data_IF_294946851147
#
_entry.id   IF_294946851147
#
_cell.length_a   1.000
_cell.length_b   1.000
_cell.length_c   1.000
_cell.angle_alpha   90.00
_cell.angle_beta   90.00
_cell.angle_gamma   90.00
#
_symmetry.space_group_name_H-M   'P 1'
#
loop_
_entity.id
_entity.type
_entity.pdbx_description
1 polymer ?
#
# COMPACT_ATOMS: atom_id res chain seq x y z
N UNK A 1 -31.74 18.16 -5.44
CA UNK A 1 -32.28 16.86 -4.84
C UNK A 1 -31.85 16.43 -4.22
N UNK A 2 -32.02 15.76 -3.00
CA UNK A 2 -32.13 15.76 -1.24
C UNK A 2 -30.88 15.15 -0.96
N UNK A 3 -29.52 15.35 -0.73
CA UNK A 3 -27.86 14.80 -0.19
C UNK A 3 -28.39 13.53 0.04
N UNK A 4 -28.11 12.71 -0.44
CA UNK A 4 -27.97 10.94 -0.24
C UNK A 4 -26.88 10.75 0.31
N UNK A 5 -26.77 11.57 1.93
CA UNK A 5 -25.16 11.51 2.56
C UNK A 5 -26.13 10.08 3.50
N UNK A 6 -25.16 8.83 2.93
CA UNK A 6 -25.43 7.57 3.69
C UNK A 6 -24.64 7.76 5.08
N UNK A 7 -25.25 8.52 5.59
CA UNK A 7 -24.49 8.66 7.20
C UNK A 7 -25.03 7.17 7.79
N UNK A 8 -23.91 6.20 7.37
CA UNK A 8 -24.33 5.35 8.51
C UNK A 8 -23.45 5.42 9.92
N UNK A 9 -24.24 6.15 10.65
CA UNK A 9 -24.70 5.99 12.21
C UNK A 9 -24.22 4.95 12.92
N UNK A 10 -22.96 4.48 12.73
CA UNK A 10 -22.57 2.98 13.90
C UNK A 10 -22.63 3.65 15.34
N UNK A 11 -23.48 3.82 16.05
CA UNK A 11 -23.33 4.08 17.12
C UNK A 11 -22.94 2.92 18.12
N UNK A 12 -21.64 2.74 18.71
CA UNK A 12 -20.68 2.01 18.89
C UNK A 12 -21.25 2.17 20.96
N UNK A 13 -21.93 0.88 20.93
CA UNK A 13 -22.03 0.34 22.44
C UNK A 13 -20.60 0.26 23.16
N UNK A 14 -20.52 0.24 24.48
CA UNK A 14 -19.31 0.38 24.99
C UNK A 14 -18.94 -1.11 25.01
N UNK A 15 -17.60 -1.27 24.88
CA UNK A 15 -16.83 -2.08 24.88
C UNK A 15 -16.76 -3.09 23.43
N UNK A 16 -16.29 -2.61 22.77
CA UNK A 16 -16.45 -2.65 20.87
C UNK A 16 -14.89 -3.02 20.77
N UNK A 17 -14.40 -4.39 21.00
CA UNK A 17 -12.80 -4.44 20.83
C UNK A 17 -12.34 -4.60 19.32
N UNK A 18 -13.09 -4.89 18.31
CA UNK A 18 -12.88 -5.03 16.83
C UNK A 18 -14.07 -4.57 15.96
N UNK A 19 -13.61 -3.31 14.87
CA UNK A 19 -14.70 -2.78 14.07
C UNK A 19 -14.81 -2.85 12.77
N UNK A 20 -15.94 -4.23 12.36
CA UNK A 20 -15.67 -4.57 10.61
C UNK A 20 -16.70 -3.63 10.32
N UNK A 21 -16.72 -3.38 8.86
CA UNK A 21 -17.50 -3.01 7.68
C UNK A 21 -17.31 -3.42 6.75
N UNK A 22 -18.10 -3.91 5.90
CA UNK A 22 -18.09 -4.60 4.96
C UNK A 22 -19.37 -4.40 3.68
N UNK A 23 -19.01 -3.60 2.46
CA UNK A 23 -19.81 -2.97 1.40
C UNK A 23 -19.02 -3.40 0.52
N UNK A 24 -19.98 -4.66 -0.37
CA UNK A 24 -19.43 -4.63 -1.92
C UNK A 24 -21.18 -4.11 -2.66
N UNK A 25 -20.75 -3.43 -2.99
CA UNK A 25 -21.25 -2.80 -3.98
C UNK A 25 -21.38 -3.85 -5.64
N UNK A 26 -22.45 -4.51 -5.90
CA UNK A 26 -22.37 -4.63 -7.14
C UNK A 26 -21.27 -4.28 -8.20
N UNK A 27 -20.62 -5.21 -8.90
CA UNK A 27 -19.51 -4.28 -10.20
C UNK A 27 -20.63 -3.02 -10.73
N UNK A 28 -20.27 -2.38 -10.60
CA UNK A 28 -20.71 -1.09 -11.67
C UNK A 28 -19.42 -1.55 -13.20
N UNK A 29 -20.29 -1.57 -14.26
CA UNK A 29 -19.36 -1.77 -15.20
C UNK A 29 -18.78 -0.84 -15.12
N UNK A 30 -17.51 -1.63 -15.75
CA UNK A 30 -16.51 -0.91 -16.51
C UNK A 30 -16.78 -0.62 -17.94
N UNK A 31 -18.17 -0.34 -17.95
CA UNK A 31 -18.25 0.59 -19.64
C UNK A 31 -18.44 2.32 -18.88
N UNK A 32 -17.42 2.59 -20.10
CA UNK A 32 -17.42 4.23 -19.80
C UNK A 32 -18.11 4.65 -20.26
N UNK A 33 -19.33 4.67 -19.56
CA UNK A 33 -20.74 5.69 -20.01
C UNK A 33 -20.47 7.21 -19.51
N UNK A 34 -19.88 8.07 -20.50
CA UNK A 34 -19.78 9.83 -20.06
C UNK A 34 -21.44 9.96 -19.37
N UNK A 35 -21.42 9.64 -18.43
CA UNK A 35 -22.58 9.98 -17.75
C UNK A 35 -22.12 10.87 -16.37
N UNK A 36 -22.64 12.19 -16.71
CA UNK A 36 -23.00 13.26 -15.58
C UNK A 36 -22.02 12.85 -14.59
N UNK A 37 -21.04 14.11 -14.35
CA UNK A 37 -20.18 14.57 -12.88
C UNK A 37 -20.91 14.42 -11.33
N UNK A 38 -21.96 13.38 -11.68
CA UNK A 38 -22.81 13.32 -10.12
C UNK A 38 -21.00 13.08 -8.80
N UNK A 39 -21.39 14.11 -7.71
CA UNK A 39 -20.25 13.63 -6.66
C UNK A 39 -20.24 12.69 -6.01
N UNK A 40 -18.95 11.78 -6.74
CA UNK A 40 -19.64 9.80 -5.98
C UNK A 40 -19.70 10.07 -4.41
N UNK A 41 -20.60 9.06 -4.12
CA UNK A 41 -20.92 8.63 -3.00
C UNK A 41 -20.13 8.83 -2.12
N UNK A 42 -19.92 9.95 -1.25
CA UNK A 42 -18.89 10.02 0.43
C UNK A 42 -19.54 9.34 1.60
N UNK A 43 -18.62 8.30 2.13
CA UNK A 43 -18.80 7.83 3.63
C UNK A 43 -18.15 8.05 4.35
N UNK A 44 -18.60 9.32 5.57
CA UNK A 44 -17.88 9.86 6.83
C UNK A 44 -17.11 8.81 7.47
N UNK A 45 -15.86 8.47 7.70
CA UNK A 45 -15.46 8.01 8.97
C UNK A 45 -15.58 8.35 10.21
N UNK A 46 -16.07 7.60 11.07
CA UNK A 46 -16.36 8.12 12.38
C UNK A 46 -15.24 7.81 13.38
N UNK A 47 -14.98 8.53 14.49
CA UNK A 47 -13.48 8.51 15.00
C UNK A 47 -13.89 7.49 16.28
N UNK A 48 -13.14 6.10 16.64
CA UNK A 48 -13.87 5.09 17.76
C UNK A 48 -12.34 5.20 18.30
N UNK A 49 -12.51 5.46 19.40
CA UNK A 49 -11.78 6.22 20.95
C UNK A 49 -11.54 4.43 21.43
N UNK A 50 -12.39 3.64 21.47
CA UNK A 50 -12.08 2.48 21.86
C UNK A 50 -11.97 1.18 21.58
N UNK A 51 -11.96 1.15 20.14
CA UNK A 51 -11.44 0.22 19.39
C UNK A 51 -10.29 -0.11 19.16
N UNK A 52 -10.05 -1.19 19.01
CA UNK A 52 -8.29 -1.73 19.09
C UNK A 52 -7.78 -2.21 17.52
N UNK A 53 -9.09 -3.01 16.95
CA UNK A 53 -8.91 -3.44 16.08
C UNK A 53 -9.77 -2.69 14.87
N UNK A 54 -9.48 -1.93 13.88
CA UNK A 54 -10.30 -1.49 12.45
C UNK A 54 -10.65 -1.76 11.02
N UNK A 55 -11.38 -2.02 10.89
CA UNK A 55 -11.32 -2.74 9.43
C UNK A 55 -12.10 -2.35 8.62
N UNK A 56 -12.07 -2.26 6.90
CA UNK A 56 -13.07 -1.28 6.27
C UNK A 56 -12.65 -1.89 4.98
N UNK A 57 -13.92 -2.40 4.46
CA UNK A 57 -13.88 -2.64 3.17
C UNK A 57 -14.96 -2.33 2.24
N UNK A 58 -14.70 -1.59 1.46
CA UNK A 58 -15.62 -0.80 0.34
C UNK A 58 -15.10 -0.44 -0.55
N UNK A 59 -16.05 -0.68 -1.82
CA UNK A 59 -15.57 -0.20 -3.22
C UNK A 59 -16.59 0.71 -3.88
N UNK A 60 -16.27 1.78 -4.40
CA UNK A 60 -17.18 2.55 -5.46
C UNK A 60 -18.39 3.67 -4.49
N UNK A 61 -17.56 3.80 -3.20
CA UNK A 61 -17.60 5.30 -2.58
C UNK A 61 -16.59 5.53 -2.34
N UNK A 62 -16.27 6.96 -1.65
CA UNK A 62 -15.56 7.64 -1.59
C UNK A 62 -15.43 7.76 -0.32
N UNK A 63 -13.73 7.21 0.59
CA UNK A 63 -13.71 7.69 2.11
C UNK A 63 -13.13 8.55 2.46
N UNK A 64 -13.78 9.52 3.40
CA UNK A 64 -13.77 10.71 4.05
C UNK A 64 -13.24 10.43 5.63
N UNK A 65 -12.16 10.69 5.87
CA UNK A 65 -11.38 10.27 7.06
C UNK A 65 -12.14 11.74 8.51
N UNK A 66 -11.87 11.12 9.52
CA UNK A 66 -12.00 12.55 10.69
C UNK A 66 -11.18 13.43 10.49
N UNK A 67 -11.28 14.35 11.04
CA UNK A 67 -10.48 15.57 10.74
C UNK A 67 -10.21 15.78 12.14
N UNK A 68 -10.81 15.46 13.52
CA UNK A 68 -10.85 15.13 14.73
C UNK A 68 -11.24 14.22 15.38
N UNK A 69 -10.88 13.96 16.51
CA UNK A 69 -10.98 12.93 17.10
C UNK A 69 -9.49 12.00 17.34
N UNK A 70 -9.10 11.11 18.46
CA UNK A 70 -8.47 10.19 18.24
C UNK A 70 -8.93 8.59 18.52
N UNK A 71 -8.04 7.80 17.63
CA UNK A 71 -7.91 6.58 18.17
C UNK A 71 -7.26 5.80 19.03
N UNK A 72 -7.65 6.25 20.45
CA UNK A 72 -6.70 6.31 21.34
C UNK A 72 -6.04 4.65 21.75
N UNK A 73 -7.01 3.78 21.08
CA UNK A 73 -6.86 2.50 21.62
C UNK A 73 -6.51 1.35 20.35
N UNK A 74 -6.45 2.22 19.49
CA UNK A 74 -6.31 1.66 17.92
C UNK A 74 -4.72 0.99 17.72
N UNK A 75 -4.71 -0.06 17.50
CA UNK A 75 -3.72 -0.87 17.31
C UNK A 75 -3.27 -1.57 16.14
N UNK A 76 -4.55 -1.98 15.19
CA UNK A 76 -4.69 -2.15 13.60
C UNK A 76 -5.42 -1.75 13.19
N UNK A 77 -5.30 -1.49 11.99
CA UNK A 77 -5.91 -0.44 11.13
C UNK A 77 -5.95 -0.85 9.38
N UNK A 78 -6.80 -1.80 9.00
CA UNK A 78 -7.03 -2.46 7.96
C UNK A 78 -7.80 -1.49 6.78
N UNK A 79 -7.89 -1.39 5.36
CA UNK A 79 -8.51 -0.43 4.29
C UNK A 79 -8.44 -1.46 3.01
N UNK A 80 -9.63 -1.61 2.33
CA UNK A 80 -9.30 -2.67 1.23
C UNK A 80 -10.26 -1.73 0.20
N UNK A 81 -10.16 -1.49 -1.24
CA UNK A 81 -11.05 -1.38 -1.94
C UNK A 81 -11.24 0.32 -1.91
N UNK A 82 -10.86 0.72 -0.93
CA UNK A 82 -11.41 2.24 -0.36
C UNK A 82 -10.58 3.11 -1.53
N UNK A 83 -11.99 4.38 -2.08
CA UNK A 83 -10.99 5.89 -2.79
C UNK A 83 -11.00 6.64 -1.44
N UNK A 84 -9.72 7.53 -1.64
CA UNK A 84 -9.58 8.46 -0.85
C UNK A 84 -9.82 9.72 -1.84
N UNK A 85 -10.67 10.95 -0.92
CA UNK A 85 -10.79 11.81 -1.66
C UNK A 85 -9.84 12.98 -1.77
N UNK A 86 -9.29 12.83 -0.83
CA UNK A 86 -8.05 13.79 -0.87
C UNK A 86 -6.94 13.49 -0.64
N UNK A 87 -6.53 13.37 -2.01
CA UNK A 87 -4.68 12.30 -2.59
C UNK A 87 -4.32 11.78 -0.95
N UNK A 88 -4.85 11.03 -0.10
CA UNK A 88 -4.39 10.44 0.87
C UNK A 88 -3.53 11.65 1.79
N UNK A 89 -4.14 12.52 2.10
CA UNK A 89 -3.60 13.50 3.59
C UNK A 89 -4.49 13.17 4.17
N UNK A 90 -5.98 12.76 4.55
CA UNK A 90 -6.38 12.07 5.54
C UNK A 90 -5.69 11.03 6.20
N UNK A 91 -5.37 9.86 5.64
CA UNK A 91 -4.95 8.93 6.48
C UNK A 91 -3.57 9.06 6.79
N UNK A 92 -2.71 9.97 6.06
CA UNK A 92 -1.29 10.65 6.61
C UNK A 92 -1.60 11.23 7.82
N UNK A 93 -2.82 12.48 8.09
CA UNK A 93 -2.80 12.93 9.19
C UNK A 93 -3.78 11.24 10.24
N UNK A 94 -4.20 10.97 10.10
CA UNK A 94 -4.66 10.10 11.07
C UNK A 94 -3.21 9.34 11.88
N UNK A 95 -3.06 8.57 10.65
CA UNK A 95 -2.44 7.27 11.44
C UNK A 95 -1.09 8.39 12.49
N UNK A 96 -0.54 9.69 11.92
CA UNK A 96 0.56 10.68 12.05
C UNK A 96 0.19 10.91 13.75
N UNK A 97 -0.95 11.93 13.71
CA UNK A 97 -1.54 12.33 14.62
C UNK A 97 -2.22 11.59 15.58
N UNK A 98 -3.33 10.96 15.31
CA UNK A 98 -4.62 10.56 15.86
C UNK A 98 -4.61 9.23 16.10
N UNK A 99 -3.74 8.07 15.84
CA UNK A 99 -3.58 6.90 16.34
C UNK A 99 -2.24 6.27 17.28
N UNK A 100 -1.95 7.18 18.22
CA UNK A 100 -0.60 6.63 19.04
C UNK A 100 -0.38 5.06 19.37
N UNK A 101 -1.51 4.28 19.69
CA UNK A 101 -0.89 3.36 19.72
C UNK A 101 -0.52 2.24 18.21
N UNK A 102 -1.02 2.62 17.19
CA UNK A 102 -1.02 2.11 15.94
C UNK A 102 0.32 0.95 15.93
N UNK A 103 0.31 -0.05 15.61
CA UNK A 103 0.98 -1.54 15.09
C UNK A 103 1.21 -1.94 13.41
N UNK A 104 -0.07 -1.98 13.35
CA UNK A 104 -0.27 -2.68 12.03
C UNK A 104 -1.17 -1.49 10.88
N UNK A 105 -0.66 -1.05 9.89
CA UNK A 105 -1.34 -0.47 9.18
C UNK A 105 -1.49 -1.12 7.84
N UNK A 106 -2.54 -1.52 7.00
CA UNK A 106 -2.46 -2.33 5.97
C UNK A 106 -3.54 -1.87 5.23
N UNK A 107 -3.06 -1.39 3.86
CA UNK A 107 -3.62 -0.64 2.39
C UNK A 107 -3.82 -1.52 1.59
N UNK A 108 -4.74 -2.21 1.19
CA UNK A 108 -4.98 -2.96 0.30
C UNK A 108 -6.46 -2.90 -0.57
N UNK A 109 -5.48 -2.20 -2.49
CA UNK A 109 -6.41 -1.98 -3.41
C UNK A 109 -7.50 -0.67 -3.17
N UNK A 110 -6.71 0.18 -2.89
CA UNK A 110 -6.95 1.42 -2.77
C UNK A 110 -7.02 2.59 -4.00
N UNK A 111 -7.76 3.66 -4.38
CA UNK A 111 -7.33 4.83 -4.73
C UNK A 111 -7.42 6.43 -4.31
N UNK A 112 -7.26 6.76 -4.97
CA UNK A 112 -7.19 8.42 -4.12
C UNK A 112 -5.65 8.75 -3.47
N UNK A 113 -5.12 7.67 -3.19
CA UNK A 113 -3.70 7.45 -2.10
C UNK A 113 -2.73 7.89 -3.31
N UNK A 114 -2.16 9.35 -3.43
CA UNK A 114 -0.84 9.77 -4.29
C UNK A 114 0.10 10.17 -3.44
N UNK A 115 -0.48 10.26 -1.75
CA UNK A 115 0.95 10.60 -1.08
C UNK A 115 0.43 9.90 0.45
N UNK A 116 1.58 9.19 0.90
CA UNK A 116 1.70 8.49 2.49
C UNK A 116 2.89 8.75 3.50
N UNK A 117 2.31 9.51 3.99
CA UNK A 117 3.21 9.57 5.62
C UNK A 117 2.69 9.05 6.64
N UNK A 118 3.79 8.25 7.02
CA UNK A 118 3.78 7.52 8.33
C UNK A 118 5.05 7.46 9.06
N UNK A 119 4.77 8.35 10.05
CA UNK A 119 5.68 9.01 10.77
C UNK A 119 5.22 8.57 12.17
N UNK A 120 4.13 7.77 12.97
CA UNK A 120 4.11 7.46 13.88
C UNK A 120 5.60 6.16 14.48
N UNK A 121 5.37 6.52 16.00
CA UNK A 121 6.66 5.94 16.39
C UNK A 121 5.90 4.23 17.14
N UNK A 122 4.92 4.00 16.81
CA UNK A 122 3.94 2.99 17.41
C UNK A 122 3.88 1.65 16.30
N UNK A 123 4.15 2.09 15.12
CA UNK A 123 4.10 1.22 13.68
C UNK A 123 5.49 0.01 13.75
N UNK A 124 4.78 -0.79 13.58
CA UNK A 124 5.46 -2.20 13.57
C UNK A 124 5.56 -2.78 12.24
N UNK A 125 4.59 -2.96 11.90
CA UNK A 125 4.05 -3.74 10.43
C UNK A 125 3.47 -2.64 9.40
N UNK A 126 3.73 -2.04 8.05
CA UNK A 126 3.21 -1.60 7.37
C UNK A 126 2.95 -2.41 5.95
N UNK A 127 1.78 -2.56 5.64
CA UNK A 127 1.56 -3.34 4.09
C UNK A 127 0.59 -2.41 3.12
N UNK A 128 1.54 -2.73 1.96
CA UNK A 128 0.75 -1.70 1.24
C UNK A 128 0.69 -2.91 -0.18
N UNK A 129 -0.41 -2.58 -0.91
CA UNK A 129 -0.96 -3.71 -2.23
C UNK A 129 -1.61 -3.14 -2.87
N UNK A 130 -1.59 -2.86 -4.08
CA UNK A 130 -2.00 -2.59 -4.93
C UNK A 130 -2.81 -1.26 -4.65
N UNK A 131 -1.68 -0.55 -4.19
CA UNK A 131 -2.30 1.28 -4.16
C UNK A 131 -2.12 1.46 -5.73
N UNK A 132 -3.28 2.35 -6.29
CA UNK A 132 -3.48 2.42 -8.02
C UNK A 132 -2.45 3.79 -8.43
N UNK A 133 -2.34 4.70 -7.84
CA UNK A 133 -1.79 6.12 -7.96
C UNK A 133 -1.11 6.80 -7.09
N UNK A 134 -0.46 5.61 -6.07
CA UNK A 134 0.98 6.04 -4.88
C UNK A 134 1.92 7.14 -5.88
N UNK A 135 2.25 8.22 -5.41
CA UNK A 135 3.40 9.05 -6.11
C UNK A 135 4.47 9.36 -4.65
N UNK A 136 4.00 9.08 -3.83
CA UNK A 136 4.81 9.88 -2.39
C UNK A 136 4.74 8.86 -1.08
N UNK A 137 5.85 8.46 -0.87
CA UNK A 137 5.79 7.19 0.27
C UNK A 137 7.05 7.68 1.06
N UNK A 138 6.28 8.53 2.13
CA UNK A 138 7.55 9.11 3.44
C UNK A 138 7.17 7.77 4.64
N UNK A 139 8.01 7.22 5.05
CA UNK A 139 8.22 6.35 6.35
C UNK A 139 9.01 7.14 7.35
N UNK A 140 8.65 7.64 8.50
CA UNK A 140 9.82 7.77 9.38
C UNK A 140 9.20 7.15 10.63
N UNK A 141 9.13 5.62 10.69
CA UNK A 141 9.01 4.69 11.47
C UNK A 141 10.01 4.17 12.19
N UNK A 142 10.59 4.49 13.48
CA UNK A 142 11.64 3.89 14.34
C UNK A 142 11.91 2.43 14.57
N UNK A 143 10.03 2.07 14.86
CA UNK A 143 10.11 1.10 15.52
C UNK A 143 9.57 -0.45 14.66
N UNK A 144 9.44 0.04 13.42
CA UNK A 144 8.80 -0.34 11.85
C UNK A 144 10.02 -1.77 11.70
N UNK A 145 8.85 -3.33 11.95
CA UNK A 145 10.40 -4.03 11.74
C UNK A 145 9.81 -4.87 10.17
N UNK A 146 8.96 -4.62 10.00
CA UNK A 146 8.10 -5.00 8.42
C UNK A 146 7.82 -4.57 7.77
N UNK A 147 8.03 -4.33 6.58
CA UNK A 147 7.07 -3.40 5.20
C UNK A 147 7.22 -4.53 4.39
N UNK A 148 6.05 -4.46 3.90
CA UNK A 148 5.45 -4.94 2.57
C UNK A 148 4.72 -4.06 1.25
N UNK A 149 5.64 -3.84 0.20
CA UNK A 149 5.08 -3.17 -1.01
C UNK A 149 5.02 -4.07 -2.09
N UNK A 150 3.66 -3.68 -2.55
CA UNK A 150 3.44 -4.87 -3.18
C UNK A 150 2.29 -4.24 -4.92
N UNK A 151 3.04 -4.12 -5.84
CA UNK A 151 2.42 -3.29 -7.11
C UNK A 151 1.27 -1.39 -6.94
N UNK A 152 2.55 -0.55 -5.87
CA UNK A 152 1.92 0.77 -5.44
C UNK A 152 2.30 1.59 -6.72
N UNK A 153 3.78 1.46 -6.78
CA UNK A 153 4.56 2.46 -7.59
C UNK A 153 4.70 1.99 -9.24
N UNK A 154 3.93 0.75 -9.80
CA UNK A 154 3.83 0.26 -11.10
C UNK A 154 2.63 0.15 -11.45
N UNK A 155 1.59 1.04 -11.19
CA UNK A 155 0.53 1.74 -11.73
C UNK A 155 0.35 2.87 -11.85
N UNK A 156 1.02 4.13 -11.12
CA UNK A 156 0.89 5.11 -11.39
C UNK A 156 1.91 5.59 -12.74
N UNK A 157 1.44 6.92 -13.80
CA UNK A 157 2.30 7.43 -14.76
C UNK A 157 3.05 8.79 -14.10
N UNK A 158 3.08 8.91 -12.84
CA UNK A 158 3.57 10.36 -12.84
C UNK A 158 4.91 9.89 -11.68
N UNK A 159 5.90 11.17 -11.44
CA UNK A 159 6.94 10.99 -10.92
C UNK A 159 6.61 10.53 -9.43
N UNK A 160 7.54 9.44 -8.78
CA UNK A 160 7.69 8.86 -7.78
C UNK A 160 8.84 9.18 -6.70
N UNK A 161 8.13 9.25 -5.68
CA UNK A 161 9.37 9.25 -4.54
C UNK A 161 9.46 8.61 -3.79
N UNK A 162 10.38 8.15 -2.76
CA UNK A 162 10.07 8.02 -1.48
C UNK A 162 11.49 8.05 -0.68
N UNK A 163 10.87 8.38 0.83
CA UNK A 163 12.06 9.17 1.43
C UNK A 163 11.72 8.21 3.20
N UNK A 164 12.94 7.13 3.23
CA UNK A 164 12.75 6.18 4.49
C UNK A 164 13.30 6.51 5.35
N UNK A 165 12.78 6.47 6.68
CA UNK A 165 13.99 6.26 7.61
C UNK A 165 13.46 5.05 8.82
N UNK A 166 13.86 4.12 8.72
CA UNK A 166 13.61 2.34 8.64
C UNK A 166 14.75 1.96 9.47
N UNK A 167 15.55 2.91 10.92
CA UNK A 167 16.39 1.77 11.39
C UNK A 167 16.16 0.41 12.16
N UNK A 168 14.52 0.35 12.44
CA UNK A 168 14.69 -1.08 13.12
C UNK A 168 14.54 -2.09 12.13
N UNK A 169 14.14 -2.20 10.45
CA UNK A 169 13.39 -2.65 9.77
C UNK A 169 14.06 -3.88 9.98
N UNK A 170 13.34 -4.79 9.67
CA UNK A 170 13.57 -6.78 9.66
C UNK A 170 13.78 -7.61 8.83
N UNK A 171 12.75 -6.62 8.08
CA UNK A 171 11.93 -7.67 7.26
C UNK A 171 11.32 -6.95 6.08
N UNK A 172 11.76 -7.02 4.83
CA UNK A 172 10.98 -6.23 3.79
C UNK A 172 11.20 -6.88 2.70
N UNK A 173 9.86 -6.87 2.03
CA UNK A 173 9.03 -8.00 1.20
C UNK A 173 8.70 -6.60 -0.48
N UNK A 174 9.30 -6.32 -0.94
CA UNK A 174 9.03 -5.82 -2.40
C UNK A 174 8.74 -6.08 -3.86
N UNK A 175 7.47 -5.87 -3.80
CA UNK A 175 6.98 -6.30 -5.51
C UNK A 175 6.17 -5.66 -5.93
N UNK A 176 7.10 -4.86 -6.86
CA UNK A 176 7.24 -3.65 -6.99
C UNK A 176 7.94 -2.83 -8.22
N UNK A 177 7.86 -2.05 -8.74
CA UNK A 177 8.93 -1.13 -9.32
C UNK A 177 9.62 0.25 -8.59
N UNK A 178 10.66 -0.18 -9.18
CA UNK A 178 11.45 1.04 -7.99
C UNK A 178 10.73 2.53 -8.05
N UNK A 179 10.62 3.48 -6.63
CA UNK A 179 10.42 4.96 -6.85
C UNK A 179 11.67 5.59 -8.24
N UNK A 180 11.29 6.34 -8.49
CA UNK A 180 11.62 7.19 -9.35
C UNK A 180 13.14 7.99 -8.62
N UNK A 181 12.78 8.52 -7.34
CA UNK A 181 13.91 8.95 -6.50
C UNK A 181 13.29 8.68 -5.30
N UNK A 182 14.74 8.02 -4.95
CA UNK A 182 14.75 7.37 -3.14
C UNK A 182 15.51 8.69 -2.55
N UNK A 183 15.24 9.03 -1.11
CA UNK A 183 16.06 9.86 -0.56
C UNK A 183 16.31 8.96 0.38
N UNK A 184 17.04 8.88 1.44
CA UNK A 184 17.41 8.01 2.47
C UNK A 184 17.56 9.02 3.95
N UNK A 185 17.14 8.88 5.00
CA UNK A 185 17.18 9.57 6.11
C UNK A 185 18.08 8.57 7.28
N UNK A 186 17.40 7.08 7.23
CA UNK A 186 18.37 6.46 8.15
C UNK A 186 17.85 4.58 7.46
N UNK A 187 19.10 4.05 7.78
CA UNK A 187 18.53 2.89 6.87
C UNK A 187 18.69 1.77 7.51
N UNK A 188 18.35 0.93 7.70
CA UNK A 188 18.72 -0.81 8.78
C UNK A 188 20.15 -1.24 8.99
N UNK A 189 20.84 -1.35 9.99
CA UNK A 189 22.07 -1.43 10.05
C UNK A 189 21.95 -2.92 9.64
N UNK A 190 20.97 -3.62 9.87
CA UNK A 190 20.85 -5.36 9.40
C UNK A 190 19.20 -5.72 9.22
N UNK A 191 19.16 -6.43 7.71
CA UNK A 191 17.72 -6.85 7.11
C UNK A 191 18.19 -8.24 8.07
N UNK A 192 17.11 -8.92 8.86
CA UNK A 192 16.59 -10.65 8.21
C UNK A 192 16.14 -10.97 7.13
N UNK A 193 15.47 -10.45 6.59
CA UNK A 193 14.70 -11.16 5.27
C UNK A 193 14.54 -10.33 4.62
N UNK A 194 15.43 -10.19 3.04
CA UNK A 194 14.85 -9.30 2.01
C UNK A 194 14.03 -10.31 1.47
N UNK A 195 13.09 -9.59 0.41
CA UNK A 195 12.09 -10.63 -0.33
C UNK A 195 12.26 -9.36 -1.62
N UNK A 196 12.85 -9.85 -3.00
CA UNK A 196 12.70 -9.12 -4.06
C UNK A 196 11.93 -9.59 -5.05
N UNK A 197 10.70 -8.94 -5.51
CA UNK A 197 10.05 -10.06 -6.56
C UNK A 197 9.45 -9.18 -7.54
N UNK A 198 10.30 -9.50 -8.64
CA UNK A 198 10.39 -8.16 -10.11
C UNK A 198 8.88 -8.93 -10.68
N UNK A 199 8.73 -7.75 -11.42
CA UNK A 199 7.32 -7.72 -11.74
C UNK A 199 7.33 -7.99 -13.49
N UNK A 200 6.16 -9.09 -13.76
CA UNK A 200 6.70 -8.93 -14.87
C UNK A 200 6.27 -7.60 -16.16
N UNK A 201 6.72 -7.97 -17.85
CA UNK A 201 6.71 -7.16 -18.20
C UNK A 201 5.11 -6.36 -18.54
N UNK A 202 4.50 -7.05 -18.73
CA UNK A 202 3.02 -7.33 -18.79
C UNK A 202 2.02 -6.12 -17.57
N UNK A 203 2.94 -5.92 -16.58
CA UNK A 203 2.81 -5.10 -15.72
C UNK A 203 3.15 -3.79 -15.79
N UNK A 204 4.53 -3.57 -16.56
CA UNK A 204 5.52 -2.58 -16.79
C UNK A 204 4.99 -1.70 -18.05
N UNK A 205 3.67 -2.10 -18.61
CA UNK A 205 3.74 -1.55 -20.36
C UNK A 205 3.03 0.10 -20.38
N UNK A 206 3.21 0.47 -19.20
CA UNK A 206 2.61 2.27 -18.84
C UNK A 206 4.45 2.72 -19.32
N UNK A 207 5.03 2.43 -18.83
CA UNK A 207 6.41 3.89 -19.24
C UNK A 207 7.31 2.93 -20.51
N UNK A 208 7.87 3.51 -21.16
CA UNK A 208 8.68 3.65 -22.24
C UNK A 208 9.83 3.91 -20.99
N UNK A 209 10.91 2.61 -20.75
CA UNK A 209 12.28 3.17 -20.28
C UNK A 209 12.78 2.18 -19.03
N UNK A 210 11.40 1.30 -18.64
CA UNK A 210 12.01 0.37 -17.05
C UNK A 210 13.20 -0.24 -17.26
N UNK A 211 14.45 -0.21 -16.89
CA UNK A 211 15.42 -0.79 -16.63
C UNK A 211 15.09 -1.73 -15.04
N UNK A 212 14.86 -2.90 -14.58
CA UNK A 212 14.95 -3.31 -13.37
C UNK A 212 15.94 -2.26 -12.16
N UNK A 213 15.30 -1.53 -11.91
CA UNK A 213 16.03 -0.95 -10.75
C UNK A 213 16.24 -1.44 -8.93
N UNK A 214 15.98 -2.68 -9.18
CA UNK A 214 16.31 -3.35 -7.66
C UNK A 214 17.62 -2.95 -7.18
N UNK A 215 18.80 -2.41 -7.49
CA UNK A 215 19.83 -1.50 -7.44
C UNK A 215 19.26 -0.79 -6.31
N UNK A 216 18.65 0.32 -6.65
CA UNK A 216 18.04 1.19 -5.36
C UNK A 216 17.38 0.46 -4.02
N UNK A 217 16.74 -0.49 -4.27
CA UNK A 217 16.14 -1.19 -3.08
C UNK A 217 17.16 -1.55 -2.37
N UNK A 218 18.18 -2.36 -3.03
CA UNK A 218 19.31 -3.04 -2.21
C UNK A 218 20.35 -1.88 -1.63
N UNK A 219 20.37 -0.69 -2.60
CA UNK A 219 20.72 0.01 -1.49
C UNK A 219 20.93 0.29 -0.08
N UNK A 220 19.53 0.05 0.43
CA UNK A 220 18.92 -0.07 1.67
C UNK A 220 19.77 -0.67 2.28
N UNK A 221 20.36 -1.46 2.01
CA UNK A 221 21.17 -2.56 3.39
C UNK A 221 22.84 -2.57 3.02
N UNK A 222 23.28 -2.20 4.55
CA UNK A 222 25.01 -2.44 4.64
C UNK A 222 25.26 -4.04 5.21
N UNK A 223 24.25 -4.82 5.86
CA UNK A 223 24.68 -6.12 6.39
C UNK A 223 23.30 -6.90 6.17
N UNK A 224 23.43 -7.68 5.58
CA UNK A 224 21.92 -9.11 5.15
C UNK A 224 22.67 -10.37 5.76
N UNK A 225 21.75 -10.75 6.57
CA UNK A 225 21.20 -12.33 6.83
C UNK A 225 20.69 -13.31 6.03
N UNK A 226 19.82 -12.78 5.22
CA UNK A 226 19.10 -13.65 4.52
C UNK A 226 18.22 -12.70 3.20
N UNK A 227 18.97 -13.02 2.25
CA UNK A 227 18.05 -12.54 0.67
C UNK A 227 17.57 -14.20 0.09
N UNK A 228 16.42 -13.46 -0.33
CA UNK A 228 15.19 -13.96 -0.82
C UNK A 228 15.14 -12.97 -2.32
N UNK A 229 15.45 -13.45 -3.67
CA UNK A 229 15.16 -12.80 -5.17
C UNK A 229 14.28 -13.69 -5.64
N UNK A 230 13.24 -13.55 -6.29
CA UNK A 230 12.48 -14.51 -7.10
C UNK A 230 12.52 -13.33 -8.09
N UNK A 231 13.47 -13.48 -9.20
CA UNK A 231 13.18 -12.84 -10.64
C UNK A 231 13.00 -13.59 -11.59
N UNK A 232 11.85 -13.24 -12.52
CA UNK A 232 11.13 -13.60 -13.97
C UNK A 232 12.40 -14.40 -14.89
N UNK A 233 12.52 -15.47 -14.85
CA UNK A 233 13.26 -15.40 -16.41
C UNK A 233 12.33 -15.39 -17.47
N UNK A 234 12.59 -14.51 -18.11
CA UNK A 234 12.33 -14.38 -19.67
C UNK A 234 12.76 -15.31 -20.84
N UNK A 235 11.35 -16.18 -20.92
CA UNK A 235 11.45 -17.56 -21.59
C UNK A 235 11.99 -17.18 -22.80
N UNK A 236 13.37 -18.09 -22.74
CA UNK A 236 14.15 -18.69 -24.08
C UNK A 236 13.70 -17.74 -25.07
N UNK A 237 14.01 -17.05 -25.86
CA UNK A 237 12.96 -16.67 -27.17
C UNK A 237 13.32 -17.91 -28.04
N UNK A 238 12.16 -18.09 -28.18
CA UNK A 238 11.76 -19.09 -29.77
C UNK A 238 10.91 -18.56 -30.55
N UNK A 239 11.46 -17.95 -31.53
CA UNK A 239 10.54 -16.81 -32.36
C UNK A 239 8.94 -17.42 -32.89
N UNK A 240 8.43 -16.49 -32.79
CA UNK A 240 6.48 -16.62 -33.50
C UNK A 240 6.20 -17.57 -33.35
N UNK A 241 4.88 -17.51 -32.67
CA UNK A 241 3.56 -18.60 -33.16
C UNK A 241 2.23 -18.13 -32.38
N UNK A 242 1.38 -16.99 -32.26
CA UNK A 242 0.05 -17.17 -32.24
C UNK A 242 -0.22 -16.81 -30.95
N UNK A 243 -1.55 -15.31 -31.03
CA UNK A 243 -2.58 -15.19 -30.35
C UNK A 243 -2.56 -15.51 -28.65
N UNK A 244 -2.92 -14.18 -28.30
CA UNK A 244 -4.21 -13.66 -27.32
C UNK A 244 -4.87 -14.91 -26.72
N UNK A 245 -4.41 -15.65 -25.75
CA UNK A 245 -5.55 -15.83 -24.57
C UNK A 245 -5.05 -16.42 -23.41
N UNK A 246 -4.78 -16.16 -22.43
CA UNK A 246 -4.74 -16.68 -21.16
C UNK A 246 -3.89 -17.60 -20.56
N UNK A 247 -3.48 -17.80 -19.36
CA UNK A 247 -2.43 -18.04 -18.16
C UNK A 247 -0.99 -17.58 -18.80
N UNK A 248 -0.17 -16.47 -18.24
CA UNK A 248 0.84 -15.61 -17.89
C UNK A 248 1.33 -16.56 -16.64
N UNK A 249 1.85 -17.53 -17.07
CA UNK A 249 2.93 -17.77 -16.13
C UNK A 249 4.42 -17.91 -16.47
N UNK A 250 4.28 -16.79 -16.08
CA UNK A 250 5.90 -16.32 -15.51
C UNK A 250 7.04 -17.00 -14.96
N UNK A 251 7.63 -17.45 -15.63
CA UNK A 251 8.85 -18.53 -14.22
C UNK A 251 9.79 -18.16 -13.58
N UNK A 252 9.40 -17.67 -12.22
CA UNK A 252 9.97 -17.27 -11.28
C UNK A 252 11.55 -18.24 -11.27
N UNK A 253 12.62 -17.52 -11.40
CA UNK A 253 13.44 -18.66 -10.50
C UNK A 253 13.74 -17.72 -9.08
N UNK A 254 13.54 -18.78 -8.09
CA UNK A 254 14.03 -17.86 -6.74
C UNK A 254 15.36 -18.52 -6.46
N UNK A 255 15.83 -17.43 -6.13
CA UNK A 255 16.88 -17.38 -5.95
C UNK A 255 17.41 -16.79 -4.28
N UNK A 256 17.76 -18.26 -3.42
CA UNK A 256 17.75 -17.95 -2.21
C UNK A 256 19.21 -17.83 -1.97
N UNK A 257 19.57 -16.50 -1.29
CA UNK A 257 21.34 -16.08 -1.21
C UNK A 257 21.32 -16.09 0.69
N UNK A 258 22.01 -16.93 1.65
CA UNK A 258 22.08 -17.42 3.06
C UNK A 258 23.57 -16.52 3.07
N UNK A 259 23.48 -15.19 3.07
CA UNK A 259 25.01 -14.97 3.98
C UNK A 259 25.75 -14.96 4.82
N UNK A 260 26.59 -15.61 5.38
CA UNK A 260 27.17 -16.17 6.54
C UNK A 260 27.97 -15.68 7.09
N UNK A 261 28.37 -14.38 7.48
CA UNK A 261 29.65 -13.42 8.58
C UNK A 261 29.85 -14.40 9.26
#
# INVERSE_FOLDING_TARGET
>A
MPDVLISVRVATQRDMTRFGFFVYGEAVNLEWDEEEEEEAPALQMPCFPTVKEFTLAIRGVDLRLPTTGTFAKLTKMYFFGVNFSDDGNGISDIVTRSCPCLQDLELHMTEGLKVLFVVPQSVLSLRLIKILDLEQLVVMACKLTEMQVVKCFALTTEPTSMLPSLPALEQLHWQDSSPGEIDYLSLPSHILKLTLIELPASYLVLYEGHRSHFTSILQIIRRIGTVHLDMPVAPVSTMHIFLILRYLHCIYMKLVVRITT
#
